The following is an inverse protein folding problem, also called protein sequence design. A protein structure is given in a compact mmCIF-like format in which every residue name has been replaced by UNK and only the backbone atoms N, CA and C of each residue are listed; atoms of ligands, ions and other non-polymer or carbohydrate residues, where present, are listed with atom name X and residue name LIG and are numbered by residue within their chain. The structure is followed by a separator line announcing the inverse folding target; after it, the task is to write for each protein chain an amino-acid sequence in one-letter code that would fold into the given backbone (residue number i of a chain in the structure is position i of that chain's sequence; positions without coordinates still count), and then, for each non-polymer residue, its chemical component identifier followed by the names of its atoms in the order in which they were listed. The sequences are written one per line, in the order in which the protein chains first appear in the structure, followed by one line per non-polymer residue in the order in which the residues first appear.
data_IF_027883410434
#
_entry.id   IF_027883410434
#
_cell.length_a   1.000
_cell.length_b   1.000
_cell.length_c   1.000
_cell.angle_alpha   90.00
_cell.angle_beta   90.00
_cell.angle_gamma   90.00
#
_symmetry.space_group_name_H-M   'P 1'
#
loop_
_entity.id
_entity.type
_entity.pdbx_description
1 polymer ?
#
# COMPACT_ATOMS: atom_id res chain seq x y z
N UNK A 1 -11.83 3.64 -16.80
CA UNK A 1 -10.99 4.00 -15.97
C UNK A 1 -11.14 5.07 -15.27
N UNK A 2 -10.15 5.31 -14.12
CA UNK A 2 -10.07 6.54 -13.71
C UNK A 2 -8.52 7.53 -14.41
N UNK A 3 -8.14 8.71 -15.10
CA UNK A 3 -7.97 9.93 -15.28
C UNK A 3 -7.52 11.28 -14.81
N UNK A 4 -6.51 11.91 -15.00
CA UNK A 4 -6.21 13.12 -14.56
C UNK A 4 -7.81 14.20 -14.28
N UNK A 5 -8.07 13.61 -15.64
CA UNK A 5 -9.19 14.74 -15.63
C UNK A 5 -10.81 13.87 -14.74
N UNK A 6 -10.51 12.84 -14.50
CA UNK A 6 -11.87 12.57 -13.86
C UNK A 6 -11.95 11.92 -12.58
N UNK A 7 -10.20 12.03 -12.10
CA UNK A 7 -10.07 11.49 -10.93
C UNK A 7 -10.50 12.45 -9.54
N UNK A 8 -10.58 13.87 -9.95
CA UNK A 8 -10.58 14.79 -8.78
C UNK A 8 -12.70 14.66 -8.34
N UNK A 9 -13.51 14.34 -9.63
CA UNK A 9 -14.32 14.20 -9.15
C UNK A 9 -15.18 12.81 -8.49
N UNK A 10 -14.21 12.06 -9.32
CA UNK A 10 -14.33 10.46 -8.52
C UNK A 10 -14.17 10.32 -7.08
N UNK A 11 -12.82 10.89 -6.52
CA UNK A 11 -12.30 11.16 -5.17
C UNK A 11 -13.85 12.01 -4.27
N UNK A 12 -13.95 12.62 -5.34
CA UNK A 12 -15.21 13.62 -4.34
C UNK A 12 -16.98 13.04 -3.95
N UNK A 13 -16.91 12.28 -5.27
CA UNK A 13 -17.98 11.34 -5.16
C UNK A 13 -17.64 10.16 -3.94
N UNK A 14 -16.54 10.18 -3.90
CA UNK A 14 -16.08 8.83 -2.73
C UNK A 14 -16.46 9.26 -1.20
N UNK A 15 -16.70 10.78 -1.08
CA UNK A 15 -16.37 11.13 0.11
C UNK A 15 -14.47 11.18 0.69
N UNK A 16 -13.52 11.49 0.25
CA UNK A 16 -12.26 11.36 -0.19
C UNK A 16 -12.06 12.59 0.10
N UNK A 17 -11.35 13.29 1.47
CA UNK A 17 -10.77 14.30 0.85
C UNK A 17 -9.15 14.56 0.82
N UNK A 18 -8.41 14.88 -0.34
CA UNK A 18 -7.58 15.00 -1.15
C UNK A 18 -6.74 16.52 -0.58
N UNK A 19 -5.61 16.69 0.46
CA UNK A 19 -4.95 17.85 0.23
C UNK A 19 -3.67 17.08 -0.24
N UNK A 20 -3.92 18.59 -1.63
CA UNK A 20 -2.52 18.01 -2.29
C UNK A 20 -1.23 19.71 -1.30
N UNK A 21 -0.50 19.64 -0.67
CA UNK A 21 0.88 19.91 0.25
C UNK A 21 1.53 20.34 -0.53
N UNK A 22 2.23 21.32 -1.47
CA UNK A 22 3.36 22.01 -2.20
C UNK A 22 4.54 22.58 -1.06
N UNK A 23 5.47 22.06 -0.42
CA UNK A 23 6.33 21.96 0.45
C UNK A 23 7.57 22.82 -0.79
N UNK A 24 8.02 23.95 0.03
CA UNK A 24 9.01 24.50 -0.76
C UNK A 24 10.56 23.89 0.35
N UNK A 25 9.68 23.40 2.05
CA UNK A 25 11.05 23.49 2.80
C UNK A 25 12.03 21.71 2.26
N UNK A 26 13.11 21.48 2.39
CA UNK A 26 13.87 20.53 2.43
C UNK A 26 13.16 19.59 2.73
N UNK A 27 12.34 18.70 1.82
CA UNK A 27 11.73 17.39 1.65
C UNK A 27 12.49 16.91 0.40
N UNK A 28 12.46 15.64 0.72
CA UNK A 28 13.84 14.26 -0.11
C UNK A 28 12.58 14.49 -1.61
N UNK A 29 11.57 14.91 -1.50
CA UNK A 29 10.66 15.51 -2.89
C UNK A 29 10.16 16.34 -3.16
N UNK A 30 9.68 16.78 -4.46
CA UNK A 30 9.42 17.74 -5.02
C UNK A 30 8.15 17.95 -5.09
N UNK A 31 7.39 17.29 -5.28
CA UNK A 31 5.97 17.46 -4.63
C UNK A 31 5.35 15.89 -4.22
N UNK A 32 4.54 16.21 -3.23
CA UNK A 32 3.98 14.84 -2.52
C UNK A 32 2.67 15.43 -2.45
N UNK A 33 1.97 14.49 -2.73
CA UNK A 33 -0.03 14.25 -2.83
C UNK A 33 -0.38 13.02 -1.61
N UNK A 34 -1.33 13.64 -0.32
CA UNK A 34 -1.69 13.08 0.48
C UNK A 34 -2.95 12.87 0.19
N UNK A 35 -3.66 11.69 0.94
CA UNK A 35 -4.78 11.18 0.99
C UNK A 35 -5.37 10.67 2.14
N UNK A 36 -6.27 11.22 2.66
CA UNK A 36 -6.56 10.50 3.44
C UNK A 36 -8.19 10.58 3.53
N UNK A 37 -8.33 9.28 4.48
CA UNK A 37 -9.62 8.85 4.12
C UNK A 37 -10.16 8.25 5.80
N UNK A 38 -11.34 8.38 6.22
CA UNK A 38 -11.47 7.74 7.32
C UNK A 38 -12.62 6.68 6.98
N UNK A 39 -12.44 5.57 7.62
CA UNK A 39 -13.25 4.17 7.12
C UNK A 39 -14.45 4.27 8.52
N UNK A 40 -15.01 3.76 8.13
CA UNK A 40 -16.68 3.22 8.99
C UNK A 40 -16.71 2.99 10.42
N UNK A 41 -15.27 2.37 10.68
CA UNK A 41 -15.36 2.54 12.26
C UNK A 41 -14.48 3.56 13.03
N UNK A 42 -13.49 4.99 12.21
CA UNK A 42 -13.84 5.46 12.42
C UNK A 42 -12.09 5.85 12.72
N UNK A 43 -11.58 4.62 12.02
CA UNK A 43 -10.13 4.73 11.80
C UNK A 43 -9.67 5.91 10.64
N UNK A 44 -8.70 6.56 10.63
CA UNK A 44 -7.64 7.62 9.76
C UNK A 44 -7.14 6.98 8.72
N UNK A 45 -7.20 6.63 7.90
CA UNK A 45 -6.44 5.58 6.86
C UNK A 45 -5.98 6.97 6.20
N UNK A 46 -4.09 7.09 5.76
CA UNK A 46 -3.61 8.11 4.54
C UNK A 46 -2.44 7.36 3.77
N UNK A 47 -2.48 7.77 2.36
CA UNK A 47 -1.89 6.92 1.67
C UNK A 47 -0.69 8.93 1.28
N UNK A 48 0.53 8.67 1.05
CA UNK A 48 1.22 9.91 0.74
C UNK A 48 2.15 9.15 -0.91
N UNK A 49 1.88 10.10 -2.19
CA UNK A 49 2.75 9.37 -3.24
C UNK A 49 3.74 10.49 -3.72
N UNK A 50 4.46 10.63 -4.48
CA UNK A 50 5.62 11.66 -5.33
C UNK A 50 5.80 10.68 -6.97
N UNK A 51 6.43 11.91 -7.72
CA UNK A 51 6.77 11.28 -8.89
C UNK A 51 8.32 11.77 -8.47
N UNK A 52 9.28 10.60 -8.46
CA UNK A 52 10.57 10.40 -8.35
C UNK A 52 11.49 11.02 -9.83
N UNK A 53 12.31 11.57 -9.84
CA UNK A 53 13.61 11.92 -10.80
C UNK A 53 13.09 12.76 -12.09
N UNK A 54 13.71 12.76 -12.99
CA UNK A 54 13.49 13.25 -14.04
C UNK A 54 12.37 12.56 -15.26
N UNK A 55 11.91 11.46 -15.08
CA UNK A 55 10.99 10.33 -15.74
C UNK A 55 9.61 10.80 -15.04
N UNK A 56 9.88 11.87 -14.01
CA UNK A 56 8.26 11.58 -13.29
C UNK A 56 7.97 10.07 -12.60
N UNK A 57 8.55 9.19 -12.28
CA UNK A 57 8.11 8.00 -11.99
C UNK A 57 6.90 7.76 -10.52
N UNK A 58 5.85 6.99 -10.75
CA UNK A 58 5.06 7.21 -9.58
C UNK A 58 5.51 6.55 -8.36
N UNK A 59 5.64 7.20 -7.16
CA UNK A 59 5.76 6.54 -5.91
C UNK A 59 4.50 6.42 -4.72
N UNK A 60 4.37 5.74 -4.27
CA UNK A 60 3.85 5.65 -2.80
C UNK A 60 4.80 5.90 -2.19
N UNK A 61 5.18 6.64 -1.10
CA UNK A 61 6.23 6.88 -0.22
C UNK A 61 6.07 6.57 1.31
N UNK A 62 4.49 6.80 1.52
CA UNK A 62 3.60 6.33 2.88
C UNK A 62 2.77 5.59 3.00
N UNK A 63 2.53 5.10 4.11
CA UNK A 63 0.78 4.38 4.13
C UNK A 63 0.83 4.49 5.72
N UNK A 64 -0.33 4.89 6.12
CA UNK A 64 -0.94 5.28 7.45
C UNK A 64 0.45 5.55 8.34
N UNK A 65 1.27 7.13 7.79
CA UNK A 65 2.31 7.12 8.34
C UNK A 65 3.92 6.32 8.43
N UNK A 66 3.62 5.40 7.68
CA UNK A 66 4.78 4.47 7.42
C UNK A 66 5.37 4.57 6.48
N UNK A 67 6.88 4.88 6.32
CA UNK A 67 7.40 5.13 5.33
C UNK A 67 7.54 3.88 4.53
N UNK A 68 7.24 3.38 3.33
CA UNK A 68 7.37 2.73 2.19
C UNK A 68 7.88 3.23 0.95
N UNK A 69 8.34 2.42 0.34
CA UNK A 69 8.64 2.89 -1.01
C UNK A 69 7.95 1.69 -2.32
N UNK A 70 7.04 2.44 -2.83
CA UNK A 70 6.16 1.27 -3.54
C UNK A 70 5.69 1.92 -4.79
N UNK A 71 5.60 1.17 -6.13
CA UNK A 71 4.93 1.41 -7.47
C UNK A 71 3.65 1.34 -7.38
N UNK A 72 2.70 2.54 -7.73
CA UNK A 72 1.18 2.37 -8.06
C UNK A 72 0.76 1.32 -8.93
N UNK A 73 1.12 -0.01 -8.98
CA UNK A 73 0.93 -0.54 -9.58
C UNK A 73 -0.83 -1.43 -9.37
N UNK A 74 -0.83 -1.82 -10.92
CA UNK A 74 -2.45 -2.59 -11.29
C UNK A 74 -2.98 -3.62 -10.02
N UNK A 75 -2.33 -4.18 -9.37
CA UNK A 75 -2.09 -5.03 -8.09
C UNK A 75 -1.51 -5.30 -6.98
N UNK A 76 -1.80 -4.57 -5.52
CA UNK A 76 -1.36 -4.65 -4.98
C UNK A 76 -1.81 -5.47 -3.92
N UNK A 77 -1.18 -6.49 -2.76
CA UNK A 77 -1.47 -7.25 -1.43
C UNK A 77 -0.23 -6.46 -0.55
N UNK A 78 -1.53 -5.80 0.16
CA UNK A 78 -0.94 -4.66 1.39
C UNK A 78 -1.59 -5.79 2.76
N UNK A 79 -0.10 -6.00 3.62
CA UNK A 79 -0.22 -6.77 4.62
C UNK A 79 0.46 -6.15 5.75
N UNK A 80 -0.22 -6.22 7.24
CA UNK A 80 0.23 -6.09 7.96
C UNK A 80 0.57 -6.92 8.86
N UNK A 81 1.67 -7.39 9.64
CA UNK A 81 2.53 -8.43 10.30
C UNK A 81 2.90 -7.79 11.44
N UNK A 82 2.92 -8.89 12.61
CA UNK A 82 4.58 -8.53 13.20
C UNK A 82 6.03 -9.04 12.47
N UNK A 83 6.61 -7.87 13.29
CA UNK A 83 7.71 -7.95 12.92
C UNK A 83 8.42 -9.23 13.29
N UNK A 84 8.74 -10.33 12.67
CA UNK A 84 9.05 -11.12 13.60
C UNK A 84 10.21 -11.99 11.87
N UNK A 85 11.14 -12.99 12.69
CA UNK A 85 11.77 -13.71 11.67
C UNK A 85 10.77 -14.91 10.92
N UNK A 86 11.41 -14.86 9.49
CA UNK A 86 10.27 -16.32 8.92
C UNK A 86 8.75 -15.17 8.19
N UNK A 87 8.81 -13.82 8.29
CA UNK A 87 6.92 -13.35 7.96
C UNK A 87 7.54 -13.64 6.36
N UNK A 88 8.41 -13.00 5.62
CA UNK A 88 8.72 -13.10 4.44
C UNK A 88 9.01 -14.07 3.82
N UNK A 89 9.15 -15.23 4.28
CA UNK A 89 9.30 -16.52 3.78
C UNK A 89 7.80 -17.52 3.71
N UNK A 90 6.92 -16.77 5.14
CA UNK A 90 5.70 -17.41 5.11
C UNK A 90 4.38 -17.02 4.17
N UNK A 91 4.97 -15.50 3.60
CA UNK A 91 4.08 -14.56 2.48
C UNK A 91 4.19 -15.47 1.25
N UNK A 92 5.46 -15.39 1.27
CA UNK A 92 6.11 -16.18 -0.14
C UNK A 92 6.24 -17.47 -0.22
N UNK A 93 5.81 -18.02 0.77
CA UNK A 93 5.46 -19.89 0.37
C UNK A 93 3.47 -19.69 0.39
N UNK A 94 3.04 -19.35 1.27
CA UNK A 94 1.35 -19.54 0.75
C UNK A 94 1.13 -18.75 -0.18
N UNK A 95 1.59 -17.68 -0.70
CA UNK A 95 0.97 -17.21 -2.29
C UNK A 95 1.78 -18.16 -3.50
N UNK A 96 2.97 -18.67 -3.20
CA UNK A 96 3.73 -19.30 -4.22
C UNK A 96 2.96 -20.70 -4.54
N UNK A 97 2.46 -21.48 -3.15
CA UNK A 97 1.71 -22.31 -3.36
C UNK A 97 0.41 -22.51 -4.26
N UNK A 98 -0.10 -21.33 -4.13
CA UNK A 98 -1.35 -20.71 -4.79
C UNK A 98 -1.26 -20.33 -6.33
N UNK A 99 0.14 -20.21 -6.38
CA UNK A 99 0.42 -20.13 -8.13
C UNK A 99 0.44 -18.68 -8.34
N UNK A 100 0.81 -17.56 -7.50
CA UNK A 100 0.87 -16.16 -7.46
C UNK A 100 1.98 -15.82 -7.06
N UNK A 101 2.45 -15.29 -8.37
CA UNK A 101 4.15 -14.15 -8.35
C UNK A 101 3.96 -13.30 -7.74
N UNK A 102 5.36 -12.73 -7.00
CA UNK A 102 5.49 -12.07 -6.31
C UNK A 102 6.48 -10.99 -7.10
N UNK A 103 6.14 -10.19 -7.65
CA UNK A 103 7.15 -9.31 -8.75
C UNK A 103 7.84 -8.17 -7.93
N UNK A 104 7.37 -7.87 -7.25
CA UNK A 104 8.19 -6.77 -6.31
C UNK A 104 7.67 -6.56 -4.54
N UNK A 105 8.36 -6.93 -3.72
CA UNK A 105 8.25 -6.65 -2.32
C UNK A 105 9.06 -5.69 -1.46
N UNK A 106 8.17 -4.59 -0.71
CA UNK A 106 8.64 -3.36 -0.05
C UNK A 106 8.05 -3.56 1.27
N UNK A 107 9.28 -3.62 2.25
CA UNK A 107 8.79 -3.96 4.03
C UNK A 107 9.52 -2.73 4.66
N UNK A 108 8.72 -2.26 5.50
CA UNK A 108 8.53 -1.39 6.20
C UNK A 108 7.91 -1.80 7.87
N UNK A 109 9.44 -1.59 8.98
CA UNK A 109 8.79 -1.45 10.56
C UNK A 109 8.44 -0.75 10.85
N UNK A 110 7.75 -0.50 11.43
CA UNK A 110 6.99 0.46 12.73
C UNK A 110 7.95 0.89 13.66
N UNK A 111 8.44 2.20 14.04
CA UNK A 111 9.07 2.40 15.12
C UNK A 111 8.88 2.38 16.34
N UNK A 112 7.89 1.70 16.58
CA UNK A 112 7.66 0.89 17.78
C UNK A 112 8.24 -0.34 17.71
N UNK A 113 8.77 -1.14 16.57
CA UNK A 113 9.06 -2.65 16.61
C UNK A 113 8.25 -4.06 16.79
N UNK A 114 6.49 -3.73 17.13
CA UNK A 114 5.95 -4.71 17.08
C UNK A 114 5.19 -5.42 15.81
N UNK A 115 5.36 -4.21 14.27
CA UNK A 115 4.03 -4.27 13.86
C UNK A 115 4.92 -3.94 12.50
N UNK A 116 4.77 -4.58 11.51
CA UNK A 116 5.14 -4.17 9.91
C UNK A 116 4.18 -3.87 8.54
N UNK A 117 4.70 -3.53 7.71
CA UNK A 117 3.58 -3.21 6.91
C UNK A 117 4.54 -3.57 5.69
N UNK A 118 3.98 -4.82 4.80
CA UNK A 118 4.46 -5.64 3.73
C UNK A 118 3.43 -5.35 2.53
N UNK A 119 4.06 -4.50 1.49
CA UNK A 119 3.12 -4.51 0.52
C UNK A 119 3.98 -5.43 -0.84
N UNK A 120 3.42 -6.10 -1.54
CA UNK A 120 4.11 -7.37 -2.95
C UNK A 120 3.10 -6.68 -3.96
N UNK A 121 3.85 -6.19 -5.27
CA UNK A 121 3.35 -6.28 -6.35
C UNK A 121 3.24 -7.69 -6.66
N UNK A 122 2.09 -8.04 -7.20
CA UNK A 122 1.55 -9.04 -7.92
C UNK A 122 1.36 -9.26 -9.56
N UNK A 123 1.73 -10.51 -9.54
CA UNK A 123 1.52 -10.54 -11.37
C UNK A 123 -0.02 -11.06 -11.83
N UNK A 124 -0.38 -12.20 -10.59
CA UNK A 124 -2.39 -12.53 -10.52
C UNK A 124 -2.66 -11.97 -9.05
N UNK A 125 -4.13 -11.71 -9.62
CA UNK A 125 -4.83 -11.73 -8.03
C UNK A 125 -4.88 -13.15 -7.59
N UNK A 126 -4.71 -13.15 -6.45
CA UNK A 126 -4.86 -14.33 -5.41
C UNK A 126 -6.67 -14.49 -5.03
N UNK A 127 -6.88 -15.95 -5.04
CA UNK A 127 -8.19 -16.09 -4.57
C UNK A 127 -8.31 -15.92 -3.49
N UNK A 128 -9.56 -15.58 -3.10
CA UNK A 128 -10.03 -15.30 -2.11
C UNK A 128 -9.91 -16.46 -0.86
N UNK A 129 -9.84 -17.62 -1.06
CA UNK A 129 -9.07 -18.65 -0.41
C UNK A 129 -7.88 -18.52 0.51
N UNK A 130 -7.11 -17.85 -0.52
CA UNK A 130 -6.04 -17.34 -0.26
C UNK A 130 -5.41 -15.98 0.62
N UNK A 131 -6.55 -15.05 1.06
CA UNK A 131 -6.24 -13.91 2.08
C UNK A 131 -6.99 -14.17 2.81
N UNK A 132 -7.92 -15.09 2.91
CA UNK A 132 -8.32 -16.24 3.99
C UNK A 132 -7.57 -16.47 4.92
N UNK A 133 -6.48 -17.51 4.11
CA UNK A 133 -5.35 -18.52 4.64
C UNK A 133 -4.30 -17.18 5.20
N UNK A 134 -4.18 -16.07 4.59
CA UNK A 134 -3.31 -15.22 5.24
C UNK A 134 -3.85 -14.59 6.37
N UNK A 135 -5.06 -14.24 6.12
CA UNK A 135 -5.74 -13.56 7.43
C UNK A 135 -5.88 -14.55 9.06
N UNK A 136 -6.24 -15.89 8.70
CA UNK A 136 -5.95 -16.51 9.33
C UNK A 136 -4.73 -17.16 10.09
N UNK A 137 -3.64 -16.19 9.76
CA UNK A 137 -2.02 -16.41 10.77
C UNK A 137 -2.51 -15.46 11.17
N UNK A 138 -2.21 -16.15 12.31
CA UNK A 138 -1.35 -14.90 13.85
C UNK A 138 -0.71 -14.10 13.77
N UNK A 139 0.19 -14.29 13.07
CA UNK A 139 1.15 -13.47 12.84
C UNK A 139 0.95 -12.22 11.59
N UNK A 140 -0.50 -12.42 10.67
CA UNK A 140 -0.67 -11.55 10.16
C UNK A 140 -2.02 -10.69 10.66
N UNK A 141 -2.27 -9.23 10.83
CA UNK A 141 -3.27 -8.55 11.48
C UNK A 141 -4.02 -7.96 10.11
N UNK A 142 -3.56 -8.37 9.31
CA UNK A 142 -4.37 -7.80 8.10
C UNK A 142 -4.13 -7.77 6.70
N UNK A 143 -4.60 -8.40 5.86
CA UNK A 143 -4.23 -8.57 4.56
C UNK A 143 -5.14 -8.07 3.53
N UNK A 144 -5.02 -7.43 2.68
CA UNK A 144 -5.97 -6.52 1.13
C UNK A 144 -5.32 -6.63 0.38
N UNK A 145 -6.05 -6.62 -0.55
CA UNK A 145 -5.95 -6.06 -2.43
C UNK A 145 -6.39 -4.62 -2.44
N UNK A 146 -4.94 -4.03 -3.42
CA UNK A 146 -5.57 -2.79 -3.37
C UNK A 146 -5.43 -2.77 -5.21
N UNK A 147 -6.53 -2.77 -6.07
CA UNK A 147 -6.75 -2.64 -7.39
C UNK A 147 -6.66 -1.40 -8.36
N UNK A 148 -6.12 -0.57 -8.71
CA UNK A 148 -6.24 0.19 -9.97
C UNK A 148 -7.29 -0.11 -11.17
N UNK A 149 -8.15 0.82 -10.71
CA UNK A 149 -9.52 0.44 -11.13
C UNK A 149 -9.36 1.33 -12.66
#
# INVERSE_FOLDING_TARGET
GINDVNAPHKIKALGIKVEVTKSSSVIDYNELIEIKTMTSDGNERSVKGTLLGKANDPRIVEVDEQAIEVRPVDLLLVVRNVDKPGIVGKLGTILGDHGVNIANMSLSRADCGELALTICELDEEPADDVLRLLEADNDIREARISRQG
#
